data_IF_210534837482
#
_entry.id   IF_210534837482
#
_cell.length_a   1.000
_cell.length_b   1.000
_cell.length_c   1.000
_cell.angle_alpha   90.00
_cell.angle_beta   90.00
_cell.angle_gamma   90.00
#
_symmetry.space_group_name_H-M   'P 1'
#
loop_
_entity.id
_entity.type
_entity.pdbx_description
1 polymer ?
#
# COMPACT_ATOMS: atom_id res chain seq x y z
N UNK A 1 -8.28 3.52 -5.83
CA UNK A 1 -7.55 3.33 -4.60
C UNK A 1 -7.33 1.83 -4.68
N UNK A 2 -6.04 1.54 -5.16
CA UNK A 2 -5.37 0.09 -4.77
C UNK A 2 -4.78 -0.61 -3.60
N UNK A 3 -4.89 -1.80 -3.15
CA UNK A 3 -3.99 -2.45 -1.64
C UNK A 3 -3.42 -3.48 -2.38
N UNK A 4 -2.13 -3.53 -2.39
CA UNK A 4 -0.89 -4.81 -2.41
C UNK A 4 -0.06 -5.19 -1.05
N UNK A 5 -0.02 -6.11 -1.31
CA UNK A 5 0.83 -6.66 -0.36
C UNK A 5 2.38 -6.57 -0.77
N UNK A 6 3.40 -6.10 -0.08
CA UNK A 6 5.24 -5.99 -0.68
C UNK A 6 5.70 -6.93 0.26
N UNK A 7 6.28 -8.07 -0.67
CA UNK A 7 7.52 -9.19 -0.14
C UNK A 7 8.84 -8.35 -0.63
N UNK A 8 10.26 -9.67 -0.65
CA UNK A 8 11.25 -8.90 -1.35
C UNK A 8 11.18 -8.58 -2.91
N UNK A 9 10.25 -9.28 -3.34
CA UNK A 9 10.43 -8.94 -5.17
C UNK A 9 9.05 -7.84 -4.98
N UNK A 10 9.51 -6.73 -5.64
CA UNK A 10 9.07 -5.23 -5.90
C UNK A 10 8.36 -5.75 -7.41
N UNK A 11 9.04 -6.57 -8.19
CA UNK A 11 7.70 -6.17 -9.73
C UNK A 11 6.53 -6.84 -10.00
N UNK A 12 6.28 -7.90 -9.17
CA UNK A 12 5.05 -8.30 -8.85
C UNK A 12 4.16 -7.10 -8.78
N UNK A 13 4.22 -5.92 -8.07
CA UNK A 13 3.77 -4.66 -7.35
C UNK A 13 3.47 -3.62 -8.83
N UNK A 14 4.57 -3.78 -9.42
CA UNK A 14 5.14 -2.99 -10.79
C UNK A 14 4.14 -3.01 -12.00
N UNK A 15 3.93 -4.49 -11.83
CA UNK A 15 2.95 -5.09 -13.15
C UNK A 15 1.42 -5.46 -12.75
N UNK A 16 1.24 -5.26 -11.67
CA UNK A 16 -0.45 -4.58 -11.20
C UNK A 16 -0.51 -3.14 -11.18
N UNK A 17 0.27 -2.34 -10.73
CA UNK A 17 -0.33 -0.80 -10.84
C UNK A 17 0.28 -0.40 -12.37
N UNK A 18 1.06 -1.11 -13.73
CA UNK A 18 0.74 -0.83 -15.04
C UNK A 18 -0.24 -1.29 -15.76
N UNK A 19 -1.20 -2.12 -15.34
CA UNK A 19 -2.47 -2.51 -15.62
C UNK A 19 -3.51 -1.57 -15.48
N UNK A 20 -3.63 -1.02 -14.63
CA UNK A 20 -4.76 -0.31 -14.26
C UNK A 20 -4.38 1.37 -13.55
N UNK A 21 -4.83 2.41 -13.81
CA UNK A 21 -4.35 3.65 -13.47
C UNK A 21 -5.13 3.96 -11.93
N UNK A 22 -3.64 3.54 -11.09
CA UNK A 22 -4.24 3.97 -9.61
C UNK A 22 -3.76 5.19 -9.39
N UNK A 23 -4.75 6.23 -8.84
CA UNK A 23 -4.23 7.64 -7.98
C UNK A 23 -3.90 7.63 -6.75
N UNK A 24 -4.03 5.88 -5.87
CA UNK A 24 -3.68 5.64 -4.68
C UNK A 24 -3.50 4.32 -4.39
N UNK A 25 -2.20 3.87 -4.22
CA UNK A 25 -1.67 2.86 -3.18
C UNK A 25 -1.90 2.60 -2.25
N UNK A 26 -2.60 1.72 -1.62
CA UNK A 26 -1.63 1.45 0.09
C UNK A 26 -0.81 0.21 -0.24
N UNK A 27 0.63 0.20 0.55
CA UNK A 27 1.22 -1.07 0.23
C UNK A 27 1.72 -1.59 1.77
N UNK A 28 0.69 -2.61 1.87
CA UNK A 28 1.09 -3.28 3.31
C UNK A 28 2.24 -4.23 3.00
N UNK A 29 3.36 -4.21 3.91
CA UNK A 29 4.58 -5.16 3.47
C UNK A 29 4.71 -5.45 5.22
N UNK A 30 6.29 -6.22 5.59
CA UNK A 30 6.66 -6.85 6.67
C UNK A 30 7.47 -5.60 7.39
N UNK A 31 7.39 -5.61 8.64
CA UNK A 31 8.72 -4.83 9.25
C UNK A 31 10.09 -5.01 8.83
N UNK A 32 10.10 -5.97 8.49
CA UNK A 32 11.65 -6.69 7.76
C UNK A 32 11.56 -6.04 6.51
N UNK A 33 10.44 -5.71 5.67
CA UNK A 33 10.55 -5.49 4.08
C UNK A 33 10.30 -3.56 4.15
N UNK A 34 10.19 -3.38 5.64
CA UNK A 34 10.43 -1.41 5.14
C UNK A 34 11.13 -0.36 4.25
N UNK A 35 12.38 -1.28 4.57
CA UNK A 35 13.32 -0.19 3.39
C UNK A 35 13.31 -0.32 1.80
N UNK A 36 12.47 -2.00 1.34
CA UNK A 36 12.25 -1.97 0.53
C UNK A 36 10.91 -1.73 -0.21
N UNK A 37 10.07 -0.97 1.11
CA UNK A 37 8.72 -0.61 0.26
C UNK A 37 8.95 1.11 0.95
N UNK A 38 9.94 1.63 1.15
CA UNK A 38 9.91 3.05 1.23
C UNK A 38 10.83 2.91 -0.20
N UNK A 39 11.93 2.32 -0.41
CA UNK A 39 12.31 2.35 -2.12
C UNK A 39 11.35 2.35 -3.08
N UNK A 40 10.28 1.67 -3.12
CA UNK A 40 9.27 1.32 -3.93
C UNK A 40 8.44 2.64 -3.60
N UNK A 41 8.04 3.54 -3.13
CA UNK A 41 7.56 4.17 -2.60
C UNK A 41 7.88 5.53 -3.41
N UNK A 42 9.16 5.57 -3.00
CA UNK A 42 10.20 7.13 -3.62
C UNK A 42 9.77 6.82 -5.26
N UNK A 43 10.26 5.39 -5.63
CA UNK A 43 10.28 5.54 -7.34
C UNK A 43 8.97 5.47 -7.58
N UNK A 44 7.93 5.06 -7.23
CA UNK A 44 6.42 5.21 -7.66
C UNK A 44 5.94 6.68 -7.76
N UNK A 45 5.88 7.38 -6.60
CA UNK A 45 5.65 8.74 -6.76
C UNK A 45 6.72 9.52 -7.56
N UNK A 46 7.99 9.29 -7.95
CA UNK A 46 8.93 10.05 -8.79
C UNK A 46 8.03 9.87 -10.15
N UNK A 47 8.28 8.71 -10.38
CA UNK A 47 8.01 8.06 -12.18
C UNK A 47 6.30 8.06 -12.53
N UNK A 48 5.54 7.76 -11.35
CA UNK A 48 3.83 7.87 -11.97
C UNK A 48 3.14 8.85 -11.66
N UNK A 49 3.83 9.81 -10.61
CA UNK A 49 2.88 10.07 -10.03
C UNK A 49 1.97 9.92 -9.21
N UNK A 50 1.90 8.77 -8.24
CA UNK A 50 0.86 7.78 -7.75
C UNK A 50 1.22 8.07 -6.17
N UNK A 51 -0.04 9.06 -5.38
CA UNK A 51 -0.12 8.89 -4.08
C UNK A 51 0.44 7.51 -3.21
N UNK A 52 1.06 7.52 -2.26
CA UNK A 52 1.77 5.89 -2.06
C UNK A 52 2.02 5.68 -0.66
N UNK A 53 0.49 5.03 0.44
CA UNK A 53 0.84 5.10 1.67
C UNK A 53 0.91 3.97 2.10
N UNK A 54 2.64 3.50 2.62
CA UNK A 54 2.20 2.21 3.56
C UNK A 54 2.10 2.20 4.95
N UNK A 55 1.92 0.59 4.84
CA UNK A 55 1.61 -0.20 6.39
C UNK A 55 2.24 -1.15 6.34
N UNK A 56 3.35 -0.96 7.48
CA UNK A 56 3.82 -2.45 8.44
C UNK A 56 3.52 -2.66 9.21
N UNK A 57 3.02 -4.63 9.19
CA UNK A 57 2.58 -5.32 9.85
C UNK A 57 3.87 -5.71 10.87
N UNK A 58 3.65 -6.00 11.62
CA UNK A 58 4.55 -7.13 12.28
C UNK A 58 4.75 -8.39 12.34
N UNK A 59 6.15 -8.99 12.14
CA UNK A 59 6.34 -10.64 11.41
C UNK A 59 5.71 -11.44 12.47
N UNK A 60 4.84 -11.32 13.28
CA UNK A 60 3.85 -12.60 14.19
C UNK A 60 1.95 -11.92 13.43
N UNK A 61 1.59 -12.66 13.50
CA UNK A 61 0.14 -12.49 13.85
C UNK A 61 -0.08 -12.02 12.60
N UNK A 62 0.42 -12.15 11.27
CA UNK A 62 0.74 -11.59 10.17
C UNK A 62 -1.01 -11.57 9.72
N UNK A 63 -1.37 -12.54 9.07
CA UNK A 63 -3.03 -12.27 8.82
C UNK A 63 -3.68 -11.52 9.74
N UNK A 64 -3.41 -11.62 11.00
CA UNK A 64 -5.03 -10.88 11.51
C UNK A 64 -3.99 -9.60 11.77
N UNK A 65 -2.61 -8.85 11.55
CA UNK A 65 -2.51 -7.45 11.22
C UNK A 65 -2.63 -7.24 9.91
N UNK A 66 -2.72 -8.04 8.68
CA UNK A 66 -3.01 -7.40 7.74
C UNK A 66 -4.80 -7.10 7.49
N UNK A 67 -5.13 -7.93 8.23
CA UNK A 67 -6.91 -7.61 7.84
C UNK A 67 -7.36 -6.37 8.55
N UNK A 68 -6.91 -6.30 9.74
CA UNK A 68 -6.98 -4.83 10.31
C UNK A 68 -6.43 -3.85 9.95
N UNK A 69 -4.77 -4.19 9.44
CA UNK A 69 -4.85 -2.91 8.40
C UNK A 69 -5.75 -2.57 7.20
N UNK A 70 -5.93 -3.90 6.42
CA UNK A 70 -7.42 -3.44 5.44
C UNK A 70 -8.26 -3.00 6.11
N UNK A 71 -8.68 -3.29 6.89
CA UNK A 71 -9.80 -3.08 7.61
C UNK A 71 -9.54 -1.33 8.14
N UNK A 72 -8.48 -1.05 8.19
CA UNK A 72 -8.23 0.51 8.98
C UNK A 72 -8.23 1.51 7.67
N UNK A 73 -7.73 0.84 6.55
CA UNK A 73 -7.93 1.58 5.10
C UNK A 73 -9.21 2.20 4.55
N UNK A 74 -9.93 0.74 4.36
CA UNK A 74 -10.82 1.20 3.86
C UNK A 74 -11.73 1.86 4.71
N UNK A 75 -11.67 2.49 6.09
CA UNK A 75 -12.30 3.09 6.67
C UNK A 75 -11.77 4.47 6.63
N UNK A 76 -10.68 4.68 6.33
CA UNK A 76 -10.26 5.93 6.33
C UNK A 76 -10.56 6.36 4.92
N UNK A 77 -10.61 5.75 4.04
CA UNK A 77 -11.19 6.09 2.56
C UNK A 77 -12.48 6.81 2.23
N UNK A 78 -13.55 5.95 3.19
CA UNK A 78 -14.88 6.00 3.80
C UNK A 78 -14.91 7.24 4.36
N UNK A 79 -14.29 7.81 5.38
CA UNK A 79 -14.57 9.21 6.01
C UNK A 79 -13.88 10.32 5.21
N UNK A 80 -12.33 9.89 4.13
CA UNK A 80 -12.29 10.77 3.53
C UNK A 80 -13.54 11.40 2.51
N UNK A 81 -14.68 10.39 2.18
CA UNK A 81 -15.11 10.69 1.08
C UNK A 81 -16.27 11.21 1.57
N UNK A 82 -16.48 11.29 3.13
CA UNK A 82 -17.90 12.11 3.52
C UNK A 82 -17.77 13.50 3.87
N UNK A 83 -16.28 13.97 3.77
CA UNK A 83 -16.43 15.17 4.16
C UNK A 83 -16.24 16.05 2.72
N UNK A 84 -16.62 15.66 1.73
CA UNK A 84 -16.62 16.64 0.48
C UNK A 84 -18.28 16.49 -0.04
N UNK A 85 -18.90 16.49 0.32
CA UNK A 85 -19.86 17.16 0.36
C UNK A 85 -20.37 19.12 0.39
#
# INVERSE_FOLDING_TARGET
MQIATLGPDTDSVLVGIRTLPVHKLYLIHLESDKQIAQKLTADLSSVLKVEVETHAVPNNDVLTHVLEGVAGILRKEKESCCCRC
#
